data_IF_464613108355
#
_entry.id   IF_464613108355
#
_cell.length_a   1.000
_cell.length_b   1.000
_cell.length_c   1.000
_cell.angle_alpha   90.00
_cell.angle_beta   90.00
_cell.angle_gamma   90.00
#
_symmetry.space_group_name_H-M   'P 1'
#
loop_
_entity.id
_entity.type
_entity.pdbx_description
1 polymer ?
#
# COMPACT_ATOMS: atom_id res chain seq x y z
N UNK A 1 -16.47 -1.56 12.27
CA UNK A 1 -15.22 -2.14 12.48
C UNK A 1 -14.44 -1.05 13.44
N UNK A 2 -13.39 -1.83 14.05
CA UNK A 2 -12.20 -0.57 14.68
C UNK A 2 -11.44 -0.71 13.20
N UNK A 3 -10.97 0.46 13.29
CA UNK A 3 -9.94 0.46 12.37
C UNK A 3 -8.57 1.18 13.21
N UNK A 4 -7.14 1.18 12.51
CA UNK A 4 -6.46 2.03 13.24
C UNK A 4 -5.52 2.09 12.08
N UNK A 5 -5.18 2.97 12.10
CA UNK A 5 -4.20 4.06 11.47
C UNK A 5 -3.00 4.21 12.10
N UNK A 6 -1.95 3.86 11.35
CA UNK A 6 -0.69 4.16 11.77
C UNK A 6 0.12 5.27 10.74
N UNK A 7 0.54 6.63 12.22
CA UNK A 7 1.29 7.38 11.25
C UNK A 7 2.67 7.26 11.04
N UNK A 8 2.74 6.90 9.26
CA UNK A 8 4.41 6.39 9.00
C UNK A 8 5.33 7.34 9.29
N UNK A 9 4.93 8.87 9.35
CA UNK A 9 5.81 9.50 10.21
C UNK A 9 6.58 9.56 11.12
N UNK A 10 5.75 9.36 12.19
CA UNK A 10 5.95 9.46 13.35
C UNK A 10 6.33 7.71 13.46
N UNK A 11 6.02 6.88 13.14
CA UNK A 11 6.80 5.53 12.87
C UNK A 11 8.31 5.58 12.34
N UNK A 12 8.20 5.96 11.39
CA UNK A 12 9.83 6.04 10.75
C UNK A 12 10.67 6.78 11.75
N UNK A 13 10.41 8.22 12.55
CA UNK A 13 11.55 9.08 13.22
C UNK A 13 11.54 8.07 14.66
N UNK A 14 10.41 7.40 14.93
CA UNK A 14 10.64 6.82 16.06
C UNK A 14 11.83 5.50 15.92
N UNK A 15 12.22 5.10 14.75
CA UNK A 15 12.45 3.66 14.29
C UNK A 15 14.51 4.17 13.57
N UNK A 16 14.08 5.56 13.22
CA UNK A 16 15.29 6.15 12.63
C UNK A 16 16.12 6.76 14.03
N UNK A 17 15.88 7.28 15.05
CA UNK A 17 16.05 7.96 16.60
C UNK A 17 16.44 6.70 16.88
N UNK A 18 15.97 5.21 17.02
CA UNK A 18 16.62 3.69 17.69
C UNK A 18 17.86 3.45 16.91
N UNK A 19 17.73 3.54 15.57
CA UNK A 19 18.92 2.95 14.52
C UNK A 19 19.73 3.74 14.70
N UNK A 20 20.26 4.65 14.96
CA UNK A 20 20.49 6.06 14.87
C UNK A 20 21.90 5.83 16.01
N UNK A 21 21.11 5.62 17.19
CA UNK A 21 21.81 5.14 18.20
C UNK A 21 22.86 4.01 18.74
N UNK A 22 22.63 3.38 17.83
CA UNK A 22 23.62 2.30 17.52
C UNK A 22 24.74 1.85 16.68
N UNK A 23 25.85 2.11 17.39
CA UNK A 23 26.96 2.48 16.77
C UNK A 23 27.41 1.26 15.84
N UNK A 24 26.84 0.08 15.53
CA UNK A 24 26.96 -0.55 14.76
C UNK A 24 26.43 -0.68 13.27
N UNK A 25 24.87 0.33 13.07
CA UNK A 25 24.75 0.88 12.14
C UNK A 25 24.85 2.09 11.53
N UNK A 26 25.21 2.02 10.10
CA UNK A 26 25.62 3.16 9.23
C UNK A 26 24.86 3.24 8.11
N UNK A 27 24.65 4.69 8.25
CA UNK A 27 23.43 5.04 6.89
C UNK A 27 23.98 6.16 5.99
N UNK A 28 24.34 5.72 4.65
CA UNK A 28 24.86 5.54 3.48
C UNK A 28 23.24 6.52 2.76
N UNK A 29 23.83 7.24 1.29
CA UNK A 29 22.96 7.84 0.78
C UNK A 29 22.83 6.68 -0.90
N UNK A 30 23.56 6.36 -1.27
CA UNK A 30 23.57 5.78 -2.00
C UNK A 30 24.43 4.42 -2.13
N UNK A 31 23.95 3.22 -3.01
CA UNK A 31 24.64 1.72 -2.50
C UNK A 31 26.43 2.35 -3.26
N UNK A 32 26.50 2.71 -4.24
CA UNK A 32 27.78 2.88 -4.99
C UNK A 32 28.74 3.28 -3.55
N UNK A 33 28.57 3.59 -2.80
CA UNK A 33 29.16 3.79 -1.21
C UNK A 33 30.02 2.52 -0.64
N UNK A 34 29.11 1.67 -0.88
CA UNK A 34 29.38 0.04 -0.32
C UNK A 34 30.56 -0.49 -0.70
N UNK A 35 30.99 -1.36 0.02
CA UNK A 35 32.42 -2.31 -0.61
C UNK A 35 30.73 -4.03 -0.25
N UNK A 36 30.10 -4.11 -1.16
CA UNK A 36 29.24 -5.40 -0.31
C UNK A 36 29.98 -6.66 -1.02
N UNK A 37 31.40 -6.86 -1.31
CA UNK A 37 31.91 -8.67 -0.99
C UNK A 37 31.97 -8.79 0.49
N UNK A 38 31.42 -10.52 0.52
CA UNK A 38 31.08 -10.91 1.20
C UNK A 38 30.09 -10.52 2.46
N UNK A 39 28.89 -10.06 1.91
CA UNK A 39 27.72 -8.99 2.96
C UNK A 39 26.44 -9.85 2.29
N UNK A 40 25.59 -9.97 3.34
CA UNK A 40 23.74 -10.34 2.98
C UNK A 40 23.01 -8.95 2.35
N UNK A 41 22.79 -9.02 1.52
CA UNK A 41 21.72 -7.76 0.68
C UNK A 41 20.41 -7.98 1.26
N UNK A 42 19.74 -7.03 2.43
CA UNK A 42 18.65 -7.58 2.10
C UNK A 42 17.64 -5.93 1.68
N UNK A 43 17.41 -6.47 0.32
CA UNK A 43 16.56 -5.37 -0.90
C UNK A 43 15.25 -5.49 -1.09
N UNK A 44 15.17 -4.30 -0.51
CA UNK A 44 13.54 -4.19 -0.50
C UNK A 44 13.08 -2.96 -1.48
N UNK A 45 13.87 -2.81 -2.78
CA UNK A 45 13.31 -2.56 -4.16
C UNK A 45 12.94 -3.08 -4.70
N UNK A 46 11.56 -3.34 -5.34
CA UNK A 46 11.06 -3.78 -6.91
C UNK A 46 12.02 -3.48 -7.57
N UNK A 47 12.06 -4.86 -8.54
CA UNK A 47 12.53 -4.90 -9.67
C UNK A 47 11.93 -3.99 -10.77
N UNK A 48 12.25 -3.07 -11.54
CA UNK A 48 11.62 -2.14 -12.74
C UNK A 48 11.14 -2.48 -13.81
N UNK A 49 11.54 -3.74 -14.15
CA UNK A 49 11.39 -4.74 -14.66
C UNK A 49 9.65 -5.20 -15.03
N UNK A 50 8.59 -4.36 -13.93
CA UNK A 50 7.60 -4.59 -13.82
C UNK A 50 6.44 -4.59 -15.02
N UNK A 51 5.29 -5.42 -15.21
CA UNK A 51 4.79 -5.15 -16.84
C UNK A 51 3.17 -4.37 -16.65
N UNK A 52 3.55 -3.34 -16.87
CA UNK A 52 2.52 -2.21 -16.78
C UNK A 52 1.41 -2.93 -17.68
N UNK A 53 1.01 -4.08 -17.68
CA UNK A 53 -0.24 -4.33 -18.53
C UNK A 53 -0.79 -5.10 -17.05
N UNK A 54 -0.37 -6.10 -16.23
CA UNK A 54 -0.19 -6.23 -14.76
C UNK A 54 -1.57 -5.59 -13.68
N UNK A 55 -2.40 -5.65 -13.00
CA UNK A 55 -3.83 -5.14 -12.58
C UNK A 55 -2.33 -4.48 -11.13
N UNK A 56 -2.61 -3.20 -10.91
CA UNK A 56 -1.48 -2.23 -9.99
C UNK A 56 -2.87 -1.81 -8.75
N UNK A 57 -2.81 -1.52 -8.00
CA UNK A 57 -3.24 -0.70 -6.92
C UNK A 57 -2.44 1.01 -6.95
N UNK A 58 -3.35 1.93 -7.63
CA UNK A 58 -2.27 3.27 -7.76
C UNK A 58 -3.29 4.05 -7.70
N UNK A 59 -2.87 5.10 -6.77
CA UNK A 59 -3.47 6.00 -6.02
C UNK A 59 -2.54 7.54 -5.64
N UNK A 60 -3.01 8.35 -5.43
CA UNK A 60 -3.06 9.71 -4.99
C UNK A 60 -3.40 10.30 -3.76
N UNK A 61 -3.11 10.29 -2.83
CA UNK A 61 -3.66 11.17 -1.46
C UNK A 61 -3.43 12.62 -1.13
N UNK A 62 -4.13 13.11 -0.49
CA UNK A 62 -4.10 14.47 -0.10
C UNK A 62 -4.29 14.82 1.02
N UNK A 63 -3.72 15.35 2.34
CA UNK A 63 -4.05 15.66 3.38
C UNK A 63 -4.29 17.28 3.42
N UNK A 64 -5.82 17.12 3.71
CA UNK A 64 -6.29 18.81 3.98
C UNK A 64 -7.08 19.18 4.75
N UNK A 65 -6.83 19.94 4.97
CA UNK A 65 -7.16 20.77 6.44
C UNK A 65 -7.85 22.25 6.46
N UNK A 66 -9.17 21.87 7.33
CA UNK A 66 -10.28 23.32 6.94
C UNK A 66 -10.33 24.16 7.79
N UNK A 67 -11.06 24.90 7.71
CA UNK A 67 -11.11 26.19 8.65
C UNK A 67 -12.21 25.94 9.71
N UNK A 68 -13.11 25.21 9.69
CA UNK A 68 -14.29 24.76 10.39
C UNK A 68 -14.40 22.98 10.50
N UNK A 69 -14.99 22.64 11.86
CA UNK A 69 -15.31 21.54 11.72
C UNK A 69 -16.28 20.64 10.59
N UNK A 70 -15.62 19.95 9.84
CA UNK A 70 -16.29 19.50 8.39
C UNK A 70 -16.53 17.91 8.32
N UNK A 71 -15.51 17.07 9.61
CA UNK A 71 -15.25 15.55 9.40
C UNK A 71 -15.80 15.26 11.30
N UNK A 72 -16.20 13.89 10.88
CA UNK A 72 -16.90 13.12 11.69
C UNK A 72 -15.33 12.41 12.24
N UNK A 73 -14.73 12.60 13.21
CA UNK A 73 -13.40 11.75 13.84
C UNK A 73 -13.71 10.66 14.13
N UNK A 74 -14.66 10.19 14.01
CA UNK A 74 -15.05 8.81 14.60
C UNK A 74 -15.38 7.90 14.15
N UNK A 75 -15.64 8.40 12.26
CA UNK A 75 -15.78 7.98 10.96
C UNK A 75 -14.85 8.40 9.62
N UNK A 76 -14.41 7.13 9.20
CA UNK A 76 -14.04 7.27 7.92
C UNK A 76 -14.70 6.66 6.89
N UNK A 77 -14.46 7.02 5.77
CA UNK A 77 -14.68 6.16 4.56
C UNK A 77 -13.58 5.36 3.82
N UNK A 78 -13.65 4.30 3.95
CA UNK A 78 -13.09 3.00 3.77
C UNK A 78 -12.58 3.25 2.48
N UNK A 79 -14.16 2.83 1.06
CA UNK A 79 -14.23 2.72 -0.03
C UNK A 79 -15.30 3.28 -0.58
N UNK A 80 -15.14 4.84 -0.67
CA UNK A 80 -16.77 5.17 -1.49
C UNK A 80 -16.43 5.00 -3.37
N UNK A 81 -17.53 4.15 -3.15
CA UNK A 81 -17.11 4.15 -5.07
C UNK A 81 -18.53 4.74 -5.78
N UNK A 82 -18.83 5.89 -5.14
CA UNK A 82 -20.05 7.01 -5.67
C UNK A 82 -19.22 7.70 -6.45
N UNK A 83 -18.36 7.02 -7.87
CA UNK A 83 -17.61 7.93 -9.00
C UNK A 83 -17.13 7.18 -10.02
N UNK A 84 -16.64 7.44 -11.17
CA UNK A 84 -16.86 6.62 -12.32
C UNK A 84 -15.74 6.23 -12.03
N UNK A 85 -16.61 4.69 -12.48
CA UNK A 85 -15.41 3.51 -12.57
C UNK A 85 -14.42 3.46 -13.70
N UNK A 86 -14.85 3.73 -15.08
CA UNK A 86 -14.46 3.61 -16.02
C UNK A 86 -14.02 2.49 -16.66
N UNK A 87 -14.85 1.12 -16.34
CA UNK A 87 -15.04 -0.16 -16.47
C UNK A 87 -13.71 -0.54 -15.73
N UNK A 88 -13.02 0.06 -14.74
CA UNK A 88 -12.23 -0.54 -13.78
C UNK A 88 -12.81 -0.90 -12.18
N UNK A 89 -11.84 -0.52 -11.27
CA UNK A 89 -12.36 -0.80 -9.77
C UNK A 89 -12.03 0.91 -9.27
N UNK A 90 -12.61 2.00 -8.83
CA UNK A 90 -11.98 3.02 -8.44
C UNK A 90 -13.09 3.54 -7.23
N UNK A 91 -12.02 4.21 -6.45
CA UNK A 91 -12.88 4.40 -5.30
C UNK A 91 -12.07 5.53 -4.21
N UNK A 92 -12.76 6.27 -3.26
CA UNK A 92 -12.11 6.84 -2.60
C UNK A 92 -11.85 6.93 -1.37
N UNK A 93 -10.69 6.70 -0.44
CA UNK A 93 -10.84 7.04 0.78
C UNK A 93 -11.04 8.26 1.27
N UNK A 94 -11.86 8.49 2.58
CA UNK A 94 -11.88 9.54 3.50
C UNK A 94 -11.25 8.72 4.90
N UNK A 95 -10.34 9.59 5.45
CA UNK A 95 -9.73 9.36 6.46
C UNK A 95 -9.55 10.11 7.57
N UNK A 96 -10.30 11.07 8.68
CA UNK A 96 -10.05 11.78 9.45
C UNK A 96 -9.23 11.41 10.19
N UNK A 97 -8.35 12.71 10.85
CA UNK A 97 -7.59 12.69 11.83
C UNK A 97 -8.26 13.83 13.45
N UNK A 98 -8.96 14.75 12.78
CA UNK A 98 -9.74 15.87 13.71
C UNK A 98 -10.95 15.71 12.69
N UNK A 99 -11.46 16.83 13.53
CA UNK A 99 -12.91 17.05 12.80
C UNK A 99 -12.69 18.31 11.73
N UNK A 100 -11.21 18.61 11.50
CA UNK A 100 -11.15 19.48 10.76
C UNK A 100 -9.99 19.39 9.51
N UNK A 101 -9.44 18.13 9.76
CA UNK A 101 -8.49 17.41 8.98
C UNK A 101 -8.37 16.21 8.52
N UNK A 102 -8.59 15.24 7.23
CA UNK A 102 -8.29 14.16 6.73
C UNK A 102 -7.60 14.23 5.29
N UNK A 103 -6.97 12.96 5.12
CA UNK A 103 -6.61 12.25 4.44
C UNK A 103 -7.70 12.11 3.71
N UNK A 104 -7.87 12.36 2.00
CA UNK A 104 -8.78 12.64 1.17
C UNK A 104 -7.53 11.36 -0.05
N UNK A 105 -8.10 10.50 0.14
CA UNK A 105 -7.25 9.55 -1.31
C UNK A 105 -8.23 9.01 -2.62
N UNK A 106 -8.04 9.00 -3.83
CA UNK A 106 -8.50 8.73 -5.05
C UNK A 106 -7.09 7.20 -5.40
N UNK A 107 -8.45 6.22 -5.39
CA UNK A 107 -7.67 4.73 -5.65
C UNK A 107 -8.13 3.69 -6.92
N UNK A 108 -7.25 3.17 -7.45
CA UNK A 108 -7.62 2.46 -8.41
C UNK A 108 -7.00 1.43 -8.58
N UNK A 109 -7.74 0.06 -8.84
CA UNK A 109 -7.18 -1.31 -8.90
C UNK A 109 -7.59 -1.72 -10.44
N UNK A 110 -6.38 -1.41 -11.48
CA UNK A 110 -6.31 -1.00 -12.81
C UNK A 110 -4.94 -1.51 -13.24
N UNK A 111 -4.73 -1.68 -14.53
CA UNK A 111 -3.58 -1.39 -15.37
C UNK A 111 -2.84 0.01 -15.33
N UNK A 112 -1.59 -0.06 -15.46
CA UNK A 112 -1.03 1.27 -15.55
C UNK A 112 -0.67 1.72 -17.18
N UNK A 113 -1.43 1.28 -17.55
CA UNK A 113 -1.23 1.49 -19.50
C UNK A 113 -2.22 2.46 -19.81
N UNK A 114 -3.59 2.64 -19.07
CA UNK A 114 -3.81 3.77 -19.30
C UNK A 114 -3.96 4.98 -18.29
N UNK A 115 -3.24 5.92 -19.39
CA UNK A 115 -2.69 7.09 -18.55
C UNK A 115 -4.21 8.30 -18.51
N UNK A 116 -5.23 7.76 -19.10
CA UNK A 116 -6.14 8.83 -18.77
C UNK A 116 -6.70 7.98 -17.04
N UNK A 117 -6.36 7.84 -16.36
CA UNK A 117 -7.01 7.18 -15.51
C UNK A 117 -5.69 8.27 -14.14
N UNK A 118 -4.83 8.66 -14.70
CA UNK A 118 -3.73 9.17 -13.95
C UNK A 118 -4.12 10.50 -13.58
N UNK A 119 -5.31 11.24 -14.26
CA UNK A 119 -5.48 12.71 -13.72
C UNK A 119 -6.33 12.37 -12.11
N UNK A 120 -5.19 11.98 -11.27
CA UNK A 120 -5.86 12.45 -10.11
C UNK A 120 -6.14 13.65 -9.31
N UNK A 121 -5.42 14.40 -10.11
CA UNK A 121 -5.75 16.11 -9.28
C UNK A 121 -6.83 16.46 -9.56
N UNK A 122 -7.64 15.99 -10.70
CA UNK A 122 -8.72 16.66 -11.14
C UNK A 122 -9.56 15.97 -10.65
N UNK A 123 -9.72 14.86 -10.34
CA UNK A 123 -10.44 13.29 -9.44
C UNK A 123 -10.71 14.07 -8.07
N UNK A 124 -9.93 14.06 -7.14
CA UNK A 124 -9.75 14.81 -6.13
C UNK A 124 -10.44 16.02 -5.77
N UNK A 125 -10.12 16.94 -6.77
CA UNK A 125 -10.60 17.96 -6.85
C UNK A 125 -11.97 18.57 -7.17
N UNK A 126 -12.86 16.98 -7.88
CA UNK A 126 -14.00 16.96 -8.01
C UNK A 126 -14.66 16.40 -6.81
N UNK A 127 -14.17 14.81 -6.02
CA UNK A 127 -14.53 14.77 -5.46
C UNK A 127 -15.12 15.29 -4.03
N UNK A 128 -13.61 16.28 -3.60
CA UNK A 128 -13.48 17.31 -2.62
C UNK A 128 -14.56 17.75 -2.68
N UNK A 129 -14.96 18.66 -3.74
CA UNK A 129 -16.25 19.99 -3.82
C UNK A 129 -17.10 19.48 -4.14
N UNK A 130 -17.81 17.92 -4.97
CA UNK A 130 -18.32 17.79 -5.44
C UNK A 130 -19.56 16.84 -4.33
N UNK A 131 -18.77 15.81 -3.82
CA UNK A 131 -19.25 14.81 -2.56
C UNK A 131 -18.67 15.15 -1.57
N UNK A 132 -17.68 15.76 -1.33
CA UNK A 132 -17.69 16.21 0.27
C UNK A 132 -18.46 17.60 0.44
N UNK A 133 -18.64 18.29 -0.73
CA UNK A 133 -18.77 19.78 -0.29
C UNK A 133 -18.12 20.56 0.53
N UNK A 134 -16.71 21.14 0.21
CA UNK A 134 -15.71 21.46 0.55
C UNK A 134 -14.96 21.87 -0.55
N UNK A 135 -15.24 23.75 -0.19
CA UNK A 135 -15.07 24.53 -1.25
C UNK A 135 -13.56 25.00 -1.13
N UNK A 136 -12.90 24.86 0.19
CA UNK A 136 -12.08 25.86 1.47
C UNK A 136 -10.86 25.27 1.64
N UNK A 137 -9.99 24.41 1.28
CA UNK A 137 -8.91 24.16 2.10
C UNK A 137 -7.81 24.22 1.94
N UNK A 138 -6.72 23.64 2.87
CA UNK A 138 -5.19 23.70 2.53
C UNK A 138 -4.40 22.13 2.74
N UNK A 139 -3.87 22.52 1.57
CA UNK A 139 -3.28 20.81 1.17
C UNK A 139 -1.99 20.98 1.99
N UNK A 140 -1.54 19.98 3.46
CA UNK A 140 -0.72 19.96 4.24
C UNK A 140 0.46 18.74 3.81
N UNK A 141 0.25 17.49 3.12
CA UNK A 141 0.42 16.72 2.77
C UNK A 141 -0.14 16.11 1.23
N UNK A 142 0.94 15.67 0.59
CA UNK A 142 0.31 14.77 -0.70
C UNK A 142 1.01 13.75 -0.87
N UNK A 143 0.75 12.32 -1.02
CA UNK A 143 1.34 11.16 -1.51
C UNK A 143 1.14 10.60 -3.04
N UNK A 144 2.06 9.70 -3.58
CA UNK A 144 1.23 9.26 -4.75
C UNK A 144 2.37 8.00 -4.76
N UNK A 145 1.13 6.46 -5.25
CA UNK A 145 1.93 5.52 -5.52
C UNK A 145 1.39 4.38 -6.04
N UNK A 146 2.44 3.48 -6.69
CA UNK A 146 1.89 1.84 -7.16
C UNK A 146 2.33 1.04 -6.58
N UNK A 147 1.15 0.00 -6.36
CA UNK A 147 1.84 -1.14 -5.67
C UNK A 147 0.70 -2.22 -6.44
N UNK A 148 1.95 -3.51 -6.68
CA UNK A 148 1.78 -3.96 -7.85
C UNK A 148 0.79 -5.42 -6.66
N UNK A 149 -0.08 -5.75 -7.72
CA UNK A 149 -1.01 -6.96 -7.76
C UNK A 149 -0.36 -8.11 -7.88
N UNK A 150 0.92 -8.45 -7.55
CA UNK A 150 1.27 -9.69 -8.56
C UNK A 150 2.27 -10.25 -7.80
N UNK A 151 3.04 -10.82 -7.87
CA UNK A 151 4.13 -11.37 -7.48
C UNK A 151 5.18 -10.65 -8.03
N UNK A 152 6.28 -10.55 -7.64
CA UNK A 152 7.39 -10.50 -7.87
C UNK A 152 8.26 -11.69 -9.13
N UNK A 153 8.66 -11.43 -10.34
CA UNK A 153 9.47 -12.09 -10.56
C UNK A 153 10.84 -12.07 -10.13
N UNK A 154 10.72 -12.91 -8.93
CA UNK A 154 12.29 -13.08 -8.27
C UNK A 154 13.51 -13.82 -8.62
N UNK A 155 14.39 -13.65 -8.98
CA UNK A 155 15.81 -14.16 -9.74
C UNK A 155 16.20 -14.30 -8.27
N UNK A 156 16.46 -15.58 -7.57
CA UNK A 156 17.59 -16.06 -6.61
C UNK A 156 18.91 -15.54 -7.06
N UNK A 157 19.49 -14.39 -6.26
CA UNK A 157 20.52 -14.24 -6.52
C UNK A 157 21.71 -14.25 -4.73
N UNK A 158 22.96 -15.02 -5.15
CA UNK A 158 23.64 -15.69 -4.27
C UNK A 158 23.53 -14.20 -3.05
N UNK A 159 23.80 -14.32 -1.95
CA UNK A 159 23.62 -13.51 -0.76
C UNK A 159 22.47 -12.33 -0.89
N UNK A 160 22.02 -12.74 -1.46
CA UNK A 160 20.38 -10.73 -1.79
C UNK A 160 19.84 -11.90 -1.60
N UNK A 161 18.67 -11.47 -0.21
CA UNK A 161 17.48 -11.46 0.21
C UNK A 161 16.15 -10.42 -0.07
N UNK A 162 15.01 -10.45 -0.86
CA UNK A 162 14.38 -9.77 -1.35
C UNK A 162 13.41 -9.26 -0.12
N UNK A 163 12.97 -8.54 0.79
CA UNK A 163 11.71 -7.85 1.31
C UNK A 163 11.13 -7.12 1.37
N UNK A 164 9.98 -7.36 2.11
CA UNK A 164 8.88 -6.08 1.85
C UNK A 164 8.07 -6.54 0.34
N UNK A 165 7.85 -5.28 0.01
CA UNK A 165 7.08 -5.89 -2.20
C UNK A 165 8.08 -6.27 -2.77
N UNK A 166 9.53 -6.25 -2.51
CA UNK A 166 10.28 -6.95 -3.32
C UNK A 166 10.63 -8.46 -2.84
N UNK A 167 9.77 -8.78 -1.90
CA UNK A 167 10.00 -9.97 -1.47
C UNK A 167 8.74 -11.01 -1.55
N UNK A 168 7.70 -9.70 -2.38
CA UNK A 168 6.00 -10.46 -2.43
C UNK A 168 5.81 -10.21 -0.95
N UNK A 169 5.77 -9.59 -0.14
CA UNK A 169 5.19 -9.72 0.82
C UNK A 169 3.49 -8.79 1.26
N UNK A 170 3.25 -7.81 -0.13
CA UNK A 170 2.12 -7.54 -0.45
C UNK A 170 1.18 -8.41 -0.61
N UNK A 171 0.02 -8.59 0.43
CA UNK A 171 -0.99 -9.17 -0.37
C UNK A 171 -1.88 -8.65 -1.05
N UNK A 172 -2.46 -9.83 -2.48
CA UNK A 172 -2.66 -8.80 -3.88
C UNK A 172 -3.97 -8.71 -3.56
N UNK A 173 -4.95 -9.26 -2.84
CA UNK A 173 -6.31 -8.61 -3.02
C UNK A 173 -6.51 -7.36 -1.68
N UNK A 174 -5.49 -6.81 -1.41
CA UNK A 174 -6.01 -5.82 -0.32
C UNK A 174 -4.56 -4.62 -0.33
N UNK A 175 -3.70 -5.31 -0.92
CA UNK A 175 -2.15 -4.03 -0.86
C UNK A 175 -1.59 -3.86 0.16
N UNK A 176 -2.34 -4.69 1.35
CA UNK A 176 -1.47 -4.77 2.53
C UNK A 176 0.15 -4.91 2.49
N UNK A 177 0.70 -4.72 2.93
CA UNK A 177 1.86 -5.47 3.26
C UNK A 177 2.68 -5.47 4.63
N UNK A 178 2.49 -4.76 5.38
CA UNK A 178 2.59 -4.53 7.13
C UNK A 178 2.95 -5.44 7.74
N UNK A 179 1.89 -6.33 8.14
CA UNK A 179 1.83 -7.55 8.84
C UNK A 179 2.53 -8.48 8.42
N UNK A 180 2.94 -8.64 6.60
CA UNK A 180 3.37 -9.72 6.35
C UNK A 180 5.06 -9.83 6.27
N UNK A 181 5.32 -8.00 6.35
CA UNK A 181 6.54 -7.94 6.77
C UNK A 181 7.25 -7.94 8.28
N UNK A 182 6.12 -8.09 9.08
CA UNK A 182 6.48 -8.45 10.84
C UNK A 182 6.69 -9.50 10.65
N UNK A 183 5.76 -10.58 10.34
CA UNK A 183 5.71 -11.94 9.74
C UNK A 183 7.68 -12.53 9.08
N UNK A 184 7.81 -11.76 8.03
CA UNK A 184 8.87 -11.98 7.08
C UNK A 184 9.87 -11.15 8.69
N UNK A 185 10.10 -10.78 8.64
CA UNK A 185 11.68 -10.39 10.19
C UNK A 185 11.55 -11.09 10.79
N UNK A 186 10.04 -11.41 11.52
CA UNK A 186 10.40 -12.79 12.62
C UNK A 186 11.09 -13.91 12.16
N UNK A 187 10.74 -14.41 10.65
CA UNK A 187 10.94 -15.68 10.29
C UNK A 187 12.83 -15.44 9.87
N UNK A 188 13.48 -14.12 9.36
CA UNK A 188 14.80 -14.00 9.22
C UNK A 188 15.48 -14.11 10.27
N UNK A 189 14.66 -13.07 11.29
CA UNK A 189 15.37 -13.23 13.20
C UNK A 189 15.69 -14.27 13.11
N UNK A 190 14.76 -15.82 13.40
CA UNK A 190 14.86 -16.77 13.74
C UNK A 190 15.84 -17.79 13.24
N UNK A 191 15.89 -17.24 11.72
CA UNK A 191 16.99 -18.12 11.01
C UNK A 191 18.15 -17.62 10.35
N UNK A 192 18.54 -16.71 11.78
CA UNK A 192 19.38 -15.72 10.61
C UNK A 192 21.36 -16.24 10.84
N UNK A 193 21.61 -17.23 11.70
CA UNK A 193 22.53 -18.20 11.78
C UNK A 193 22.55 -19.24 10.38
N UNK A 194 21.64 -19.24 9.90
CA UNK A 194 21.23 -19.89 8.23
C UNK A 194 21.33 -19.40 7.14
N UNK A 195 21.75 -17.87 7.63
CA UNK A 195 20.93 -16.79 6.40
C UNK A 195 21.02 -16.77 4.75
N UNK A 196 22.59 -17.88 4.71
CA UNK A 196 23.22 -17.65 3.32
C UNK A 196 22.47 -18.59 2.74
N UNK A 197 22.15 -19.75 3.04
CA UNK A 197 21.05 -21.17 3.12
C UNK A 197 19.42 -20.93 3.73
N UNK A 198 19.08 -19.35 3.72
CA UNK A 198 17.85 -19.57 4.27
C UNK A 198 16.82 -19.45 2.76
N UNK A 199 15.64 -20.40 3.10
CA UNK A 199 14.42 -20.43 2.05
C UNK A 199 13.56 -19.41 2.05
N UNK A 200 12.90 -19.19 0.98
CA UNK A 200 12.50 -18.11 0.45
C UNK A 200 11.49 -18.21 1.20
N UNK A 201 11.24 -17.37 1.92
CA UNK A 201 9.90 -16.97 2.88
C UNK A 201 8.41 -16.99 1.57
N UNK A 202 7.47 -17.35 2.13
CA UNK A 202 6.18 -17.19 1.26
C UNK A 202 5.03 -17.34 2.14
N UNK A 203 4.30 -16.16 1.63
CA UNK A 203 2.78 -16.01 2.46
C UNK A 203 2.15 -17.71 2.35
N UNK A 204 1.13 -17.79 2.92
CA UNK A 204 0.68 -18.99 3.24
C UNK A 204 -0.18 -19.39 1.76
N UNK A 205 -0.09 -20.56 0.93
CA UNK A 205 -0.78 -21.07 -0.21
C UNK A 205 -1.96 -21.02 0.35
N UNK A 206 -2.90 -21.27 0.91
CA UNK A 206 -4.12 -20.73 0.99
C UNK A 206 -4.55 -19.55 1.13
N UNK A 207 -3.59 -18.40 1.47
CA UNK A 207 -4.27 -17.04 1.19
C UNK A 207 -3.94 -16.42 -0.69
N UNK A 208 -2.63 -17.27 -0.68
CA UNK A 208 -2.35 -17.19 -2.47
C UNK A 208 -3.26 -17.25 -3.10
N UNK A 209 -3.82 -18.43 -3.10
CA UNK A 209 -5.08 -18.95 -3.44
C UNK A 209 -6.09 -17.93 -3.36
N UNK A 210 -6.41 -17.38 -2.42
CA UNK A 210 -7.59 -17.13 -1.72
C UNK A 210 -7.65 -15.00 -2.99
N UNK A 211 -5.92 -15.03 -3.00
CA UNK A 211 -5.92 -13.80 -3.82
C UNK A 211 -6.18 -13.84 -5.31
N UNK A 212 -5.59 -14.88 -5.84
CA UNK A 212 -5.62 -15.11 -7.09
C UNK A 212 -7.30 -15.37 -7.36
N UNK A 213 -7.98 -16.19 -6.57
CA UNK A 213 -9.67 -15.51 -6.73
C UNK A 213 -9.84 -14.11 -7.17
N UNK A 214 -9.53 -13.62 -6.12
CA UNK A 214 -10.13 -12.49 -5.78
C UNK A 214 -9.44 -11.57 -6.91
N UNK A 215 -8.32 -11.53 -7.53
CA UNK A 215 -7.81 -10.53 -8.73
C UNK A 215 -8.62 -11.05 -10.24
N UNK A 216 -9.02 -12.59 -10.22
CA UNK A 216 -9.42 -12.79 -11.31
C UNK A 216 -11.06 -12.40 -11.27
N UNK A 217 -11.28 -12.23 -10.30
CA UNK A 217 -12.95 -11.47 -10.18
C UNK A 217 -12.64 -9.75 -10.34
N UNK A 218 -11.90 -9.49 -9.64
CA UNK A 218 -11.76 -7.63 -10.27
C UNK A 218 -11.26 -7.99 -12.17
N UNK A 219 -10.94 -8.59 -12.74
CA UNK A 219 -10.48 -8.62 -13.79
C UNK A 219 -11.63 -8.49 -14.70
N UNK A 220 -12.26 -9.77 -14.57
CA UNK A 220 -13.42 -10.30 -15.13
C UNK A 220 -14.81 -9.25 -14.74
N UNK A 221 -14.52 -8.67 -13.93
CA UNK A 221 -16.68 -8.41 -13.26
C UNK A 221 -15.91 -6.75 -12.64
N UNK A 222 -15.25 -5.92 -13.15
CA UNK A 222 -14.79 -4.70 -12.83
C UNK A 222 -16.19 -4.06 -11.91
N UNK A 223 -17.22 -3.94 -12.85
CA UNK A 223 -18.22 -3.72 -12.90
C UNK A 223 -19.41 -3.86 -11.68
N UNK A 224 -18.99 -5.12 -11.05
CA UNK A 224 -19.35 -5.77 -9.79
C UNK A 224 -18.93 -5.52 -8.77
N UNK A 225 -17.59 -4.73 -8.52
CA UNK A 225 -16.71 -4.99 -7.72
C UNK A 225 -17.16 -4.40 -6.71
N UNK A 226 -17.77 -3.14 -6.64
CA UNK A 226 -18.65 -2.07 -5.58
C UNK A 226 -19.30 -2.70 -5.16
N UNK A 227 -20.36 -3.53 -5.78
CA UNK A 227 -21.46 -4.88 -5.17
C UNK A 227 -20.62 -5.65 -4.30
N UNK A 228 -19.52 -6.08 -4.64
CA UNK A 228 -19.03 -7.10 -4.28
C UNK A 228 -18.08 -6.85 -2.85
N UNK A 229 -17.34 -5.81 -2.54
CA UNK A 229 -17.29 -5.31 -1.54
C UNK A 229 -17.99 -5.10 -0.91
N UNK A 230 -18.95 -4.43 -0.99
CA UNK A 230 -20.23 -4.01 0.18
C UNK A 230 -21.05 -5.89 0.68
N UNK A 231 -21.13 -6.38 -0.40
CA UNK A 231 -21.64 -7.83 0.08
C UNK A 231 -20.47 -8.62 1.25
N UNK A 232 -19.66 -8.19 0.93
CA UNK A 232 -18.09 -8.87 1.41
C UNK A 232 -18.01 -8.24 2.80
N UNK A 233 -18.03 -7.35 3.10
CA UNK A 233 -18.31 -6.13 4.39
C UNK A 233 -19.44 -6.45 5.10
N UNK A 234 -20.89 -6.48 4.57
CA UNK A 234 -22.14 -6.59 5.21
C UNK A 234 -22.34 -8.41 5.91
N UNK A 235 -21.14 -9.51 5.13
CA UNK A 235 -21.46 -10.79 5.11
C UNK A 235 -20.15 -10.78 6.68
N UNK A 236 -19.37 -9.76 7.14
CA UNK A 236 -18.43 -10.01 7.53
C UNK A 236 -18.85 -10.07 8.94
N UNK A 237 -18.79 -11.47 10.16
CA UNK A 237 -19.00 -11.20 11.44
C UNK A 237 -18.41 -9.98 12.24
N UNK A 238 -19.02 -9.09 12.86
CA UNK A 238 -18.34 -8.27 13.86
C UNK A 238 -17.90 -9.06 14.76
N UNK A 239 -16.28 -9.30 14.80
CA UNK A 239 -15.43 -9.99 15.57
C UNK A 239 -14.70 -8.95 16.87
#
# INVERSE_FOLDING_TARGET
YHYQTIDSGLFYTKILDQLKKNKNIQFFKSSDQLNLNNSIIFNSIPSKNSNLSNLWQHFKGIEIETSRDIFDDEIFNLMDFDCDQKNNVHFFYTLPFSKNKALIETTWLSNMKDKTLNDYDAQLEKYIKETLKINNYKINYQEEGAIPLFYPSNKTEKNKIDIGSAGGMTRLSTGYTFLNIQEHSKFIKNNIEKIENLKIYHIGKKYQFLDKIFLNVVKNNPDKMPKIFFDMFKGSSKT
#
